data_IF_126924206815
#
_entry.id   IF_126924206815
#
_cell.length_a   1.000
_cell.length_b   1.000
_cell.length_c   1.000
_cell.angle_alpha   90.00
_cell.angle_beta   90.00
_cell.angle_gamma   90.00
#
_symmetry.space_group_name_H-M   'P 1'
#
loop_
_entity.id
_entity.type
_entity.pdbx_description
1 polymer ?
#
# COMPACT_ATOMS: atom_id res chain seq x y z
N UNK A 1 -9.50 -17.20 -27.36
CA UNK A 1 -9.82 -15.98 -27.21
C UNK A 1 -9.20 -14.77 -26.15
N UNK A 2 -7.54 -14.74 -26.06
CA UNK A 2 -6.90 -13.57 -25.58
C UNK A 2 -6.69 -12.18 -26.77
N UNK A 3 -7.31 -12.84 -28.37
CA UNK A 3 -6.66 -11.68 -28.93
C UNK A 3 -7.65 -11.03 -29.79
N UNK A 4 -8.88 -10.88 -28.89
CA UNK A 4 -10.08 -10.00 -28.90
C UNK A 4 -9.62 -8.97 -28.07
N UNK A 5 -8.87 -8.57 -27.13
CA UNK A 5 -8.74 -7.93 -26.10
C UNK A 5 -7.89 -6.91 -25.94
N UNK A 6 -6.93 -7.31 -27.10
CA UNK A 6 -5.85 -6.05 -27.48
C UNK A 6 -6.13 -5.01 -28.28
N UNK A 7 -7.40 -4.92 -28.75
CA UNK A 7 -7.70 -4.05 -29.88
C UNK A 7 -8.78 -2.81 -29.46
N UNK A 8 -9.26 -2.84 -28.05
CA UNK A 8 -9.65 -1.73 -27.57
C UNK A 8 -9.19 -0.87 -26.25
N UNK A 9 -8.09 -0.83 -26.08
CA UNK A 9 -6.83 0.11 -25.57
C UNK A 9 -5.87 0.78 -25.95
N UNK A 10 -6.04 1.20 -26.95
CA UNK A 10 -5.29 2.05 -27.78
C UNK A 10 -5.13 3.38 -27.78
N UNK A 11 -5.31 4.58 -26.71
CA UNK A 11 -5.33 5.71 -26.90
C UNK A 11 -4.15 5.93 -27.36
N UNK A 12 -4.24 7.17 -28.40
CA UNK A 12 -2.67 7.54 -28.65
C UNK A 12 -2.12 8.28 -27.61
N UNK A 13 -0.55 8.29 -27.61
CA UNK A 13 0.04 9.31 -26.57
C UNK A 13 0.48 10.47 -27.00
N UNK A 14 0.11 11.65 -26.04
CA UNK A 14 0.17 13.21 -26.36
C UNK A 14 1.78 13.48 -26.26
N UNK A 15 2.39 14.23 -26.98
CA UNK A 15 3.49 14.08 -26.66
C UNK A 15 4.19 15.48 -25.59
N UNK A 16 5.11 15.41 -24.94
CA UNK A 16 5.91 15.50 -23.99
C UNK A 16 7.16 16.54 -24.82
N UNK A 17 6.97 17.89 -24.14
CA UNK A 17 7.93 18.93 -24.71
C UNK A 17 9.47 18.72 -24.35
N UNK A 18 10.08 19.36 -25.48
CA UNK A 18 11.26 19.65 -25.75
C UNK A 18 11.57 20.56 -25.38
N UNK A 19 13.02 20.87 -24.76
CA UNK A 19 13.33 21.79 -23.85
C UNK A 19 14.34 22.56 -24.99
N UNK A 20 14.47 23.69 -25.40
CA UNK A 20 15.37 24.69 -25.81
C UNK A 20 15.33 25.59 -25.27
N UNK A 21 16.47 26.39 -24.70
CA UNK A 21 16.95 28.05 -24.08
C UNK A 21 17.34 29.01 -25.09
N UNK A 22 16.46 29.91 -25.05
CA UNK A 22 17.04 31.41 -25.48
C UNK A 22 17.72 31.77 -26.34
N UNK A 23 16.85 32.23 -27.11
CA UNK A 23 16.60 33.93 -28.22
C UNK A 23 15.78 34.33 -28.78
N UNK A 24 15.11 35.07 -28.15
CA UNK A 24 14.87 36.51 -29.22
C UNK A 24 13.84 37.37 -28.28
N UNK A 25 14.08 38.44 -27.47
CA UNK A 25 13.22 39.19 -26.50
C UNK A 25 13.33 40.42 -27.66
N UNK A 26 12.02 40.70 -27.94
CA UNK A 26 12.03 42.20 -28.55
C UNK A 26 9.92 42.13 -28.67
N UNK A 27 9.73 43.26 -28.22
CA UNK A 27 8.39 44.39 -28.37
C UNK A 27 7.22 43.08 -29.22
N UNK A 28 5.99 43.42 -27.74
CA UNK A 28 4.37 43.96 -28.87
C UNK A 28 3.57 44.06 -27.37
N UNK A 29 4.12 45.34 -26.79
CA UNK A 29 2.81 45.52 -26.31
C UNK A 29 1.98 46.48 -26.36
N UNK A 30 1.00 46.25 -27.36
CA UNK A 30 -0.80 46.90 -27.47
C UNK A 30 -1.84 45.86 -27.64
N UNK A 31 -2.01 46.24 -26.69
CA UNK A 31 -3.47 45.90 -25.89
C UNK A 31 -4.58 46.66 -26.39
N UNK A 32 -5.48 46.18 -27.69
CA UNK A 32 -6.39 47.16 -28.23
C UNK A 32 -7.80 46.62 -27.71
N UNK A 33 -8.44 47.51 -26.80
CA UNK A 33 -10.14 47.58 -26.30
C UNK A 33 -10.75 47.39 -27.47
N UNK A 34 -11.59 46.33 -27.58
CA UNK A 34 -12.77 46.64 -28.44
C UNK A 34 -13.90 47.42 -27.65
N UNK A 35 -14.08 49.20 -28.71
CA UNK A 35 -15.22 49.74 -28.06
C UNK A 35 -16.59 49.37 -28.65
N UNK A 36 -17.48 49.85 -27.48
CA UNK A 36 -18.73 49.53 -27.90
C UNK A 36 -19.13 50.41 -28.89
N UNK A 37 -20.31 49.95 -30.16
CA UNK A 37 -20.76 50.90 -30.83
C UNK A 37 -22.16 50.35 -30.92
N UNK A 38 -23.47 51.19 -31.01
CA UNK A 38 -24.59 50.99 -31.01
C UNK A 38 -25.55 50.58 -32.49
N UNK A 39 -26.89 50.06 -32.26
CA UNK A 39 -27.51 50.03 -33.36
C UNK A 39 -28.87 50.15 -32.81
N UNK A 40 -29.57 51.43 -33.22
CA UNK A 40 -30.85 51.40 -32.91
C UNK A 40 -31.54 51.38 -34.52
N UNK A 41 -32.99 50.96 -34.03
CA UNK A 41 -33.74 50.37 -35.47
C UNK A 41 -33.98 50.95 -36.60
N UNK A 42 -33.72 50.70 -37.98
CA UNK A 42 -35.04 50.99 -38.50
C UNK A 42 -34.96 49.95 -39.74
N UNK A 43 -36.14 49.57 -40.13
CA UNK A 43 -37.24 48.34 -40.67
C UNK A 43 -36.97 49.10 -42.32
N UNK A 44 -36.10 47.95 -42.91
CA UNK A 44 -36.31 47.83 -45.05
C UNK A 44 -36.72 46.30 -44.91
N UNK A 45 -37.84 45.80 -46.13
CA UNK A 45 -37.79 44.66 -47.04
C UNK A 45 -36.28 44.69 -47.82
N UNK A 46 -35.94 43.52 -48.05
CA UNK A 46 -35.99 42.70 -49.47
C UNK A 46 -34.82 42.08 -49.53
N UNK A 47 -35.30 40.66 -50.07
CA UNK A 47 -34.38 39.57 -51.48
C UNK A 47 -33.09 39.31 -50.64
N UNK A 48 -33.85 37.54 -51.21
CA UNK A 48 -33.00 36.51 -51.21
C UNK A 48 -31.38 36.71 -51.65
N UNK A 49 -30.46 36.23 -51.16
CA UNK A 49 -29.28 35.55 -51.67
C UNK A 49 -28.85 34.43 -50.65
N UNK A 50 -28.09 33.69 -51.34
CA UNK A 50 -27.88 32.27 -50.67
C UNK A 50 -26.62 32.60 -50.31
N UNK A 51 -26.41 32.08 -48.96
CA UNK A 51 -24.80 31.73 -49.00
C UNK A 51 -24.80 30.85 -47.90
N UNK A 52 -24.57 29.64 -47.97
CA UNK A 52 -24.10 28.35 -47.39
C UNK A 52 -22.69 28.60 -46.67
N UNK A 53 -22.92 28.89 -45.42
CA UNK A 53 -21.75 28.58 -44.57
C UNK A 53 -22.25 27.74 -43.17
N UNK A 54 -21.45 26.41 -43.53
CA UNK A 54 -20.92 25.50 -42.50
C UNK A 54 -21.59 25.63 -41.02
N UNK A 55 -22.53 24.65 -41.45
CA UNK A 55 -23.28 23.74 -39.62
C UNK A 55 -21.83 23.45 -39.18
N UNK A 56 -21.69 24.80 -37.94
CA UNK A 56 -21.39 24.54 -36.59
C UNK A 56 -22.46 23.52 -35.75
N UNK A 57 -22.22 22.39 -35.96
CA UNK A 57 -23.15 21.74 -35.10
C UNK A 57 -23.56 22.58 -33.36
N UNK A 58 -24.76 22.95 -33.91
CA UNK A 58 -25.97 23.50 -32.83
C UNK A 58 -25.79 22.64 -31.53
N UNK A 59 -25.42 22.73 -31.16
CA UNK A 59 -25.87 21.90 -29.23
C UNK A 59 -27.32 22.42 -29.40
N UNK A 60 -27.87 21.01 -29.43
CA UNK A 60 -29.37 21.40 -29.05
C UNK A 60 -29.71 22.49 -28.65
N UNK A 61 -30.41 23.27 -28.59
CA UNK A 61 -30.61 24.23 -27.67
C UNK A 61 -31.77 23.92 -26.12
N UNK A 62 -31.03 24.23 -25.05
CA UNK A 62 -32.23 22.83 -23.92
C UNK A 62 -32.22 24.03 -23.21
N UNK A 63 -33.26 24.52 -22.81
CA UNK A 63 -33.38 25.29 -21.50
C UNK A 63 -32.69 25.17 -20.31
N UNK A 64 -32.51 23.39 -19.82
CA UNK A 64 -31.27 23.58 -20.01
C UNK A 64 -30.05 24.48 -19.24
N UNK A 65 -29.48 25.09 -20.11
CA UNK A 65 -28.11 25.48 -19.70
C UNK A 65 -28.37 26.99 -19.59
N UNK A 66 -29.75 27.47 -19.97
CA UNK A 66 -29.57 28.87 -19.45
C UNK A 66 -30.71 29.16 -18.39
N UNK A 67 -30.25 29.02 -17.49
CA UNK A 67 -30.56 29.00 -15.59
C UNK A 67 -31.91 30.76 -15.87
N UNK A 68 -31.31 31.68 -16.53
CA UNK A 68 -31.88 33.16 -16.25
C UNK A 68 -32.66 33.71 -17.28
N UNK A 69 -33.24 32.26 -17.75
CA UNK A 69 -34.68 32.39 -19.00
C UNK A 69 -35.72 31.65 -17.92
N UNK A 70 -35.30 30.65 -16.57
CA UNK A 70 -36.32 30.13 -15.81
C UNK A 70 -36.90 30.84 -15.15
N UNK A 71 -38.18 31.00 -15.25
CA UNK A 71 -38.88 31.70 -14.01
C UNK A 71 -39.83 31.07 -13.35
N UNK A 72 -40.45 29.96 -13.40
CA UNK A 72 -41.08 29.54 -12.62
C UNK A 72 -40.56 28.15 -11.47
N UNK A 73 -41.15 27.90 -10.68
CA UNK A 73 -40.73 26.50 -9.71
C UNK A 73 -41.07 25.54 -10.45
N UNK A 74 -42.25 25.19 -11.71
CA UNK A 74 -41.58 24.04 -11.75
C UNK A 74 -40.63 23.85 -12.49
N UNK A 75 -39.88 24.42 -13.18
CA UNK A 75 -38.78 24.21 -13.63
C UNK A 75 -37.63 23.75 -13.04
N UNK A 76 -37.31 23.96 -11.95
CA UNK A 76 -36.48 23.42 -10.89
C UNK A 76 -36.90 22.07 -10.11
N UNK A 77 -38.13 21.82 -10.65
CA UNK A 77 -38.23 20.42 -9.93
C UNK A 77 -37.13 19.20 -10.11
N UNK A 78 -35.89 19.41 -11.34
CA UNK A 78 -35.16 18.72 -11.66
C UNK A 78 -33.95 19.01 -10.58
N UNK A 79 -33.82 20.01 -10.73
CA UNK A 79 -32.69 20.73 -9.59
C UNK A 79 -32.56 20.43 -8.59
N UNK A 80 -34.08 20.54 -8.28
CA UNK A 80 -34.13 20.10 -6.76
C UNK A 80 -34.36 18.44 -6.52
N UNK A 81 -34.58 17.87 -7.23
CA UNK A 81 -34.32 16.40 -7.08
C UNK A 81 -32.99 16.00 -6.73
N UNK A 82 -31.93 16.45 -7.77
CA UNK A 82 -30.46 16.63 -7.92
C UNK A 82 -29.79 16.96 -6.27
N UNK A 83 -30.33 18.18 -5.67
CA UNK A 83 -30.28 18.98 -4.14
C UNK A 83 -30.51 18.17 -2.92
N UNK A 84 -31.51 17.47 -3.52
CA UNK A 84 -32.21 16.63 -2.34
C UNK A 84 -30.92 15.69 -2.31
N UNK A 85 -30.52 14.43 -3.49
CA UNK A 85 -29.78 13.73 -3.18
C UNK A 85 -28.41 14.07 -2.90
N UNK A 86 -28.04 15.24 -3.49
CA UNK A 86 -26.15 15.69 -3.27
C UNK A 86 -26.66 15.35 -1.38
N UNK A 87 -27.51 16.52 -1.09
CA UNK A 87 -27.69 16.17 0.37
C UNK A 87 -27.16 15.22 1.30
N UNK A 88 -28.44 14.31 0.61
CA UNK A 88 -28.76 13.07 0.90
C UNK A 88 -27.33 12.05 1.10
N UNK A 89 -25.91 12.45 0.04
CA UNK A 89 -24.82 11.96 0.13
C UNK A 89 -24.23 12.71 0.91
N UNK A 90 -24.07 13.77 1.03
CA UNK A 90 -23.42 14.96 1.81
C UNK A 90 -24.08 14.09 3.48
N UNK A 91 -24.75 14.18 3.51
CA UNK A 91 -25.34 13.43 5.63
C UNK A 91 -24.57 12.17 5.31
N UNK A 92 -24.81 11.24 4.43
CA UNK A 92 -24.50 10.03 4.83
C UNK A 92 -22.72 10.09 4.88
N UNK A 93 -21.92 10.91 3.83
CA UNK A 93 -20.60 11.10 3.93
C UNK A 93 -20.04 11.62 5.43
N UNK A 94 -20.91 12.69 6.12
CA UNK A 94 -20.71 13.13 7.30
C UNK A 94 -20.87 12.26 8.44
N UNK A 95 -22.12 11.77 8.44
CA UNK A 95 -22.66 11.24 9.55
C UNK A 95 -21.14 9.43 9.66
N UNK A 96 -21.26 8.69 7.76
CA UNK A 96 -19.95 7.76 8.50
C UNK A 96 -18.63 8.50 8.42
N UNK A 97 -18.13 9.37 8.01
CA UNK A 97 -16.59 9.47 8.94
C UNK A 97 -16.88 10.15 10.36
N UNK A 98 -17.71 10.63 11.33
CA UNK A 98 -18.04 10.65 12.72
C UNK A 98 -18.28 9.76 13.41
N UNK A 99 -19.35 8.52 12.65
CA UNK A 99 -18.84 7.10 13.79
C UNK A 99 -17.43 6.77 13.27
N UNK A 100 -16.91 7.00 12.73
CA UNK A 100 -15.31 6.66 12.31
C UNK A 100 -14.26 6.91 13.25
N UNK A 101 -14.32 8.11 13.01
CA UNK A 101 -13.70 9.30 14.34
C UNK A 101 -14.02 8.90 15.47
N UNK A 102 -15.07 8.69 16.08
CA UNK A 102 -15.85 8.31 17.53
C UNK A 102 -15.50 6.75 17.55
N UNK A 103 -15.42 6.01 16.55
CA UNK A 103 -14.54 4.70 17.33
C UNK A 103 -13.25 4.58 17.08
N UNK A 104 -12.60 5.58 15.95
CA UNK A 104 -11.04 5.65 16.27
C UNK A 104 -10.37 6.21 17.62
N UNK A 105 -11.41 6.91 17.92
CA UNK A 105 -10.90 7.51 19.61
C UNK A 105 -10.94 6.48 20.24
N UNK A 106 -12.40 6.81 20.63
CA UNK A 106 -12.71 5.27 21.48
C UNK A 106 -11.47 4.17 21.87
N UNK A 107 -11.68 3.52 20.50
CA UNK A 107 -9.63 2.64 20.86
C UNK A 107 -8.83 2.86 21.23
N UNK A 108 -8.60 4.22 20.64
CA UNK A 108 -7.12 5.09 21.31
C UNK A 108 -7.29 5.77 22.99
N UNK A 109 -8.48 5.92 23.16
CA UNK A 109 -8.97 6.30 24.36
C UNK A 109 -8.50 4.83 25.59
N UNK A 110 -8.94 3.98 24.96
CA UNK A 110 -8.42 2.72 25.74
C UNK A 110 -7.10 1.98 25.81
N UNK A 111 -6.76 2.23 24.62
CA UNK A 111 -4.68 1.80 24.46
C UNK A 111 -4.22 2.83 25.11
N UNK A 112 -4.29 3.98 24.72
CA UNK A 112 -3.79 5.06 25.49
C UNK A 112 -3.21 5.21 26.69
N UNK A 113 -3.98 4.79 27.95
CA UNK A 113 -3.48 4.57 28.82
C UNK A 113 -2.00 3.43 29.50
N UNK A 114 -2.04 2.56 28.85
CA UNK A 114 -1.30 1.38 28.22
C UNK A 114 -0.09 1.66 27.63
N UNK A 115 -0.30 2.71 26.60
CA UNK A 115 0.94 3.17 25.71
C UNK A 115 1.34 4.08 26.29
N UNK A 116 1.01 5.30 27.13
CA UNK A 116 1.69 6.05 28.29
C UNK A 116 2.37 5.67 29.22
N UNK A 117 2.14 4.78 29.95
CA UNK A 117 3.13 4.36 31.32
C UNK A 117 4.06 3.44 30.60
N UNK A 118 4.15 3.19 29.46
CA UNK A 118 4.98 2.08 28.69
C UNK A 118 6.19 2.94 27.15
N UNK A 119 5.94 3.66 27.41
CA UNK A 119 6.44 4.98 26.58
C UNK A 119 6.68 6.26 26.29
N UNK A 120 7.87 7.00 26.44
CA UNK A 120 7.99 8.38 27.47
C UNK A 120 7.16 9.52 26.05
N UNK A 121 6.96 9.41 24.50
CA UNK A 121 6.73 9.72 23.84
C UNK A 121 5.32 9.26 23.39
N UNK A 122 4.20 9.53 22.88
CA UNK A 122 3.20 9.08 22.49
C UNK A 122 2.48 10.04 21.23
N UNK A 123 2.47 9.36 20.19
CA UNK A 123 1.48 10.47 19.14
C UNK A 123 2.65 11.58 18.21
N UNK A 124 1.89 12.54 17.87
CA UNK A 124 2.72 13.36 16.80
C UNK A 124 2.71 14.71 17.68
N UNK A 125 2.42 14.78 18.57
CA UNK A 125 3.31 15.65 19.70
C UNK A 125 4.33 16.38 19.93
N UNK A 126 5.13 17.21 20.05
CA UNK A 126 6.57 17.73 19.76
C UNK A 126 6.44 17.65 21.50
N UNK A 127 6.10 18.12 22.43
CA UNK A 127 6.08 17.76 23.60
C UNK A 127 6.22 16.59 24.28
N UNK A 128 6.79 15.83 24.87
CA UNK A 128 7.10 15.11 26.14
C UNK A 128 5.87 14.73 27.40
N UNK A 129 4.80 14.24 27.36
CA UNK A 129 4.05 14.05 28.67
C UNK A 129 5.02 14.44 30.02
N UNK A 130 4.83 15.56 30.85
CA UNK A 130 5.12 15.68 32.29
C UNK A 130 5.02 14.21 32.56
N UNK A 131 6.25 14.10 33.43
CA UNK A 131 5.89 12.86 34.77
C UNK A 131 4.66 12.87 35.59
N UNK A 132 3.73 13.94 35.94
CA UNK A 132 2.90 14.23 36.24
C UNK A 132 1.30 14.40 35.45
N UNK A 133 1.48 13.81 33.90
CA UNK A 133 0.12 14.40 33.09
C UNK A 133 -0.49 12.83 33.60
N UNK A 134 -1.79 12.74 34.26
CA UNK A 134 -2.67 11.72 34.37
C UNK A 134 -3.15 11.99 32.87
N UNK A 135 -3.23 10.24 32.13
CA UNK A 135 -3.82 10.10 30.89
C UNK A 135 -5.07 10.97 30.90
N UNK A 136 -5.08 12.00 30.47
CA UNK A 136 -6.53 12.68 30.01
C UNK A 136 -7.83 12.37 28.73
N UNK A 137 -8.47 11.98 28.90
CA UNK A 137 -9.39 11.84 26.99
C UNK A 137 -9.31 12.89 26.48
N UNK A 138 -8.64 14.03 26.37
CA UNK A 138 -8.94 15.22 25.67
C UNK A 138 -7.46 14.94 24.82
N UNK A 139 -6.04 14.03 25.47
CA UNK A 139 -5.06 13.92 25.01
C UNK A 139 -5.43 13.23 23.47
N UNK A 140 -6.05 12.17 23.60
CA UNK A 140 -6.89 11.40 22.22
C UNK A 140 -6.56 12.48 20.95
N UNK A 141 -6.99 13.64 20.89
CA UNK A 141 -7.14 14.52 19.76
C UNK A 141 -6.27 15.16 19.19
N UNK A 142 -4.86 15.27 19.91
CA UNK A 142 -3.24 15.26 19.49
C UNK A 142 -2.53 13.97 18.77
N UNK A 143 -3.23 12.62 19.69
CA UNK A 143 -1.66 11.25 19.54
C UNK A 143 -2.75 11.00 17.90
N UNK A 144 -3.79 10.78 17.90
CA UNK A 144 -4.06 10.26 16.82
C UNK A 144 -4.39 11.21 15.27
N UNK A 145 -3.56 10.43 14.18
CA UNK A 145 -3.43 11.37 12.97
C UNK A 145 -4.74 10.32 12.15
N UNK A 146 -5.66 11.45 11.24
CA UNK A 146 -6.34 11.05 10.30
C UNK A 146 -5.61 11.07 8.78
N UNK A 147 -5.00 9.58 8.46
CA UNK A 147 -4.72 9.18 7.33
C UNK A 147 -5.01 10.01 5.92
N UNK A 148 -7.10 8.74 5.93
CA UNK A 148 -8.10 8.77 5.46
C UNK A 148 -9.27 8.61 6.30
N UNK A 149 -10.66 9.21 6.02
CA UNK A 149 -11.54 8.78 6.83
C UNK A 149 -11.73 7.72 7.03
N UNK A 150 -11.58 6.33 6.52
CA UNK A 150 -11.04 5.33 7.00
C UNK A 150 -9.78 4.73 8.03
N UNK A 151 -9.05 5.31 7.64
CA UNK A 151 -7.83 4.77 7.76
C UNK A 151 -6.99 6.26 9.15
N UNK A 152 -6.71 5.38 9.83
CA UNK A 152 -5.83 6.55 11.47
C UNK A 152 -4.88 6.07 11.75
N UNK A 153 -4.25 6.52 12.21
CA UNK A 153 -2.66 6.27 12.81
C UNK A 153 -2.31 6.44 14.02
N UNK A 154 -1.73 6.30 14.62
CA UNK A 154 -0.52 7.03 15.87
C UNK A 154 0.52 6.20 15.90
N UNK A 155 1.43 6.65 16.83
CA UNK A 155 3.15 6.33 17.03
C UNK A 155 3.51 6.70 18.53
N UNK A 156 4.32 5.27 19.08
CA UNK A 156 4.99 5.78 20.46
C UNK A 156 6.52 5.20 20.22
N UNK A 157 7.17 6.05 21.17
CA UNK A 157 8.47 5.97 21.23
C UNK A 157 8.78 5.98 22.65
N UNK A 158 10.16 5.96 22.87
CA UNK A 158 10.82 6.02 24.11
C UNK A 158 10.92 4.68 25.05
N UNK A 159 10.89 3.76 24.50
CA UNK A 159 10.82 2.39 25.35
C UNK A 159 12.12 1.96 25.20
N UNK A 160 12.68 1.07 26.03
CA UNK A 160 14.55 1.07 25.91
C UNK A 160 14.60 0.23 24.66
N UNK A 161 13.98 -1.32 24.22
CA UNK A 161 14.53 -2.28 23.79
C UNK A 161 13.78 -2.38 22.04
N UNK A 162 12.53 -1.27 21.68
CA UNK A 162 11.76 -0.85 21.13
C UNK A 162 12.07 0.72 20.39
N UNK A 163 12.70 0.75 19.00
CA UNK A 163 13.04 1.98 18.54
C UNK A 163 11.28 2.86 18.46
N UNK A 164 10.34 2.22 17.86
CA UNK A 164 9.03 2.26 17.68
C UNK A 164 7.91 1.58 17.63
N UNK A 165 6.41 1.99 17.83
CA UNK A 165 5.58 1.14 17.64
C UNK A 165 4.25 2.19 16.55
N UNK A 166 3.85 1.90 15.53
CA UNK A 166 3.18 2.08 14.73
C UNK A 166 1.40 1.21 15.16
N UNK A 167 0.93 2.26 15.15
CA UNK A 167 -0.93 1.75 15.40
C UNK A 167 -1.10 2.18 14.31
N UNK A 168 -1.86 1.57 13.07
CA UNK A 168 -2.62 1.70 12.02
C UNK A 168 -4.08 0.79 12.38
N UNK A 169 -5.11 1.98 11.82
CA UNK A 169 -6.75 1.63 12.71
C UNK A 169 -7.00 1.85 10.68
N UNK A 170 -8.06 0.64 10.48
CA UNK A 170 -8.34 0.59 9.36
C UNK A 170 -10.09 0.02 9.82
N UNK A 171 -10.75 1.38 9.36
CA UNK A 171 -12.34 0.85 9.60
C UNK A 171 -13.31 1.06 8.17
N UNK A 172 -13.90 0.33 8.06
CA UNK A 172 -15.27 0.36 6.59
C UNK A 172 -15.23 1.93 6.33
N UNK A 173 -15.71 1.78 4.64
CA UNK A 173 -15.95 3.07 4.15
C UNK A 173 -17.11 3.44 4.32
N UNK A 174 -17.71 3.56 5.76
CA UNK A 174 -19.38 4.19 5.73
C UNK A 174 -19.57 5.33 5.47
N UNK A 175 -18.69 6.37 4.96
CA UNK A 175 -18.59 7.21 4.62
C UNK A 175 -19.45 7.59 2.54
N UNK A 176 -19.46 6.14 2.30
CA UNK A 176 -19.08 5.70 0.65
C UNK A 176 -19.68 4.45 1.00
N UNK A 177 -21.38 4.33 0.97
CA UNK A 177 -21.98 2.66 0.99
C UNK A 177 -21.94 2.33 -0.10
N UNK A 178 -21.80 2.72 -1.76
CA UNK A 178 -21.79 2.33 -2.71
C UNK A 178 -20.16 1.44 -2.81
N UNK A 179 -19.27 2.14 -2.41
CA UNK A 179 -18.29 1.37 -2.35
C UNK A 179 -17.89 0.53 -1.62
N UNK A 180 -18.82 0.21 -0.64
CA UNK A 180 -18.65 -0.78 0.49
C UNK A 180 -19.28 -1.87 0.03
N UNK A 181 -20.66 -1.77 -0.49
CA UNK A 181 -21.25 -3.24 -1.48
C UNK A 181 -20.84 -3.38 -2.35
N UNK A 182 -19.91 -2.62 -2.61
CA UNK A 182 -19.20 -3.02 -4.27
C UNK A 182 -17.92 -3.85 -4.00
N UNK A 183 -16.99 -3.59 -2.66
CA UNK A 183 -15.76 -4.06 -2.37
C UNK A 183 -16.28 -5.24 -1.45
N UNK A 184 -17.73 -4.97 -1.02
CA UNK A 184 -18.27 -6.57 -0.31
C UNK A 184 -18.99 -7.71 -0.93
N UNK A 185 -19.41 -7.41 -2.92
CA UNK A 185 -19.62 -7.46 -3.59
C UNK A 185 -18.47 -8.69 -4.51
N UNK A 186 -17.50 -7.39 -4.20
CA UNK A 186 -16.51 -8.36 -4.98
C UNK A 186 -15.64 -9.41 -4.16
N UNK A 187 -15.79 -9.12 -3.15
CA UNK A 187 -15.06 -10.54 -2.05
C UNK A 187 -15.82 -11.78 -2.18
N UNK A 188 -17.08 -11.89 -2.62
CA UNK A 188 -17.88 -12.91 -3.00
C UNK A 188 -17.49 -13.56 -4.32
N UNK A 189 -17.11 -12.86 -5.59
CA UNK A 189 -17.12 -13.49 -6.85
C UNK A 189 -15.27 -13.28 -7.02
N UNK A 190 -14.70 -12.98 -6.55
CA UNK A 190 -13.14 -12.94 -6.44
C UNK A 190 -12.35 -13.27 -5.11
N UNK A 191 -12.16 -14.32 -5.40
CA UNK A 191 -11.67 -15.71 -4.27
C UNK A 191 -10.30 -14.56 -3.68
N UNK A 192 -9.50 -14.10 -4.49
CA UNK A 192 -8.28 -13.23 -4.13
C UNK A 192 -8.69 -11.82 -3.89
N UNK A 193 -9.87 -11.44 -2.90
CA UNK A 193 -10.29 -10.38 -2.30
C UNK A 193 -10.52 -10.57 -0.96
N UNK A 194 -10.34 -10.09 -0.56
CA UNK A 194 -10.88 -10.55 1.44
C UNK A 194 -12.17 -9.40 1.52
N UNK A 195 -13.07 -9.73 2.36
CA UNK A 195 -14.03 -9.24 2.52
C UNK A 195 -13.66 -7.64 3.36
N UNK A 196 -14.43 -6.44 3.33
CA UNK A 196 -14.27 -5.43 4.02
C UNK A 196 -13.94 -5.55 5.35
N UNK A 197 -13.15 -5.76 5.93
CA UNK A 197 -13.44 -5.41 7.73
C UNK A 197 -12.39 -4.69 8.03
N UNK A 198 -12.67 -4.37 9.74
CA UNK A 198 -12.17 -3.36 10.53
C UNK A 198 -11.12 -4.19 10.92
N UNK A 199 -9.92 -3.77 10.87
CA UNK A 199 -8.81 -4.01 11.87
C UNK A 199 -7.80 -2.98 12.75
N UNK A 200 -7.28 -3.44 13.52
CA UNK A 200 -5.98 -3.06 14.42
C UNK A 200 -4.79 -3.50 13.89
N UNK A 201 -3.76 -2.77 13.28
CA UNK A 201 -2.34 -3.67 13.13
C UNK A 201 -1.44 -2.48 13.94
N UNK A 202 -1.09 -3.22 14.80
CA UNK A 202 0.13 -3.36 15.87
C UNK A 202 1.41 -3.50 15.06
N UNK A 203 2.40 -2.51 15.31
CA UNK A 203 3.90 -3.30 14.43
C UNK A 203 4.49 -2.23 15.50
N UNK A 204 5.30 -3.22 16.05
CA UNK A 204 6.27 -2.58 16.92
C UNK A 204 7.86 -2.85 16.10
N UNK A 205 9.22 -2.28 16.04
CA UNK A 205 9.73 -2.32 15.64
C UNK A 205 11.20 -2.34 16.46
N UNK A 206 11.71 -3.52 17.00
CA UNK A 206 12.67 -3.69 18.21
C UNK A 206 14.16 -3.31 17.19
N UNK A 207 15.10 -2.61 18.38
CA UNK A 207 16.29 -2.29 17.88
C UNK A 207 17.22 -3.56 17.79
N UNK A 208 18.02 -3.34 16.30
CA UNK A 208 18.52 -4.71 16.27
C UNK A 208 20.45 -4.52 16.77
N UNK A 209 20.11 -3.72 17.30
CA UNK A 209 22.05 -3.61 17.80
C UNK A 209 22.46 -2.39 17.17
N UNK A 210 21.83 -1.91 16.24
CA UNK A 210 22.52 -0.53 15.25
C UNK A 210 21.36 0.37 15.32
N UNK A 211 21.46 0.17 17.09
CA UNK A 211 20.68 1.52 17.65
C UNK A 211 21.28 3.05 17.51
N UNK A 212 22.74 2.85 17.18
CA UNK A 212 23.16 4.14 16.54
C UNK A 212 23.44 4.85 14.93
N UNK A 213 22.40 4.05 14.62
CA UNK A 213 21.83 4.58 12.83
C UNK A 213 20.21 5.51 12.91
N UNK A 214 19.73 4.72 14.20
CA UNK A 214 18.19 5.23 14.10
C UNK A 214 18.32 5.94 15.12
N UNK A 215 18.99 6.24 16.36
CA UNK A 215 19.27 7.41 17.48
C UNK A 215 20.51 8.26 16.79
N UNK A 216 20.06 9.97 16.44
CA UNK A 216 20.72 10.71 16.13
C UNK A 216 21.99 10.89 17.38
N UNK A 217 23.07 10.84 17.42
CA UNK A 217 24.10 10.99 18.92
C UNK A 217 24.16 11.88 19.17
N UNK A 218 23.05 13.46 18.95
CA UNK A 218 23.74 14.32 19.78
C UNK A 218 22.67 14.92 20.43
N UNK A 219 21.85 14.39 21.15
CA UNK A 219 20.51 14.38 22.39
C UNK A 219 21.54 14.42 23.38
N UNK A 220 21.48 15.17 24.69
CA UNK A 220 21.98 15.08 25.72
C UNK A 220 22.08 13.69 26.40
N UNK A 221 22.21 12.89 26.85
CA UNK A 221 21.76 11.81 27.64
C UNK A 221 22.25 10.26 26.73
N UNK A 222 22.38 10.15 25.41
CA UNK A 222 22.25 9.72 24.70
C UNK A 222 23.59 8.39 24.80
N UNK A 223 24.90 9.31 25.50
CA UNK A 223 25.75 8.39 25.71
C UNK A 223 25.91 7.47 26.90
N UNK A 224 24.49 7.37 27.68
CA UNK A 224 23.98 6.80 28.90
C UNK A 224 23.60 5.29 27.90
N UNK A 225 22.80 5.84 27.17
CA UNK A 225 21.86 4.53 26.71
C UNK A 225 23.23 3.49 25.92
N UNK A 226 24.36 4.08 25.64
CA UNK A 226 25.30 3.30 24.63
C UNK A 226 25.97 2.26 26.06
N UNK A 227 25.79 2.62 26.95
CA UNK A 227 26.20 1.27 28.09
C UNK A 227 25.69 0.02 28.73
N UNK A 228 24.40 0.42 27.84
CA UNK A 228 23.04 -0.39 28.19
C UNK A 228 23.52 -1.62 27.44
N UNK A 229 23.18 -3.07 27.93
CA UNK A 229 23.30 -4.35 26.86
C UNK A 229 22.37 -4.04 25.84
N UNK A 230 23.03 -4.73 24.26
CA UNK A 230 22.79 -4.74 23.13
C UNK A 230 21.48 -5.28 23.51
N UNK A 231 20.23 -4.81 22.86
CA UNK A 231 19.08 -4.91 22.60
C UNK A 231 18.65 -6.19 21.52
N UNK A 232 20.16 -6.93 21.16
CA UNK A 232 19.75 -8.28 20.20
C UNK A 232 19.36 -9.42 20.21
N UNK A 233 18.14 -9.82 19.49
CA UNK A 233 17.81 -11.35 19.81
C UNK A 233 18.36 -11.95 18.45
N UNK A 234 18.20 -13.31 18.55
CA UNK A 234 18.04 -14.09 17.08
C UNK A 234 16.95 -14.01 15.80
N UNK A 235 17.34 -13.92 15.08
CA UNK A 235 16.68 -13.43 13.59
C UNK A 235 15.85 -15.18 13.25
N UNK A 236 14.81 -14.93 13.24
CA UNK A 236 13.99 -16.04 13.08
C UNK A 236 12.40 -15.50 12.94
N UNK A 237 11.33 -16.83 11.77
CA UNK A 237 10.03 -16.26 11.79
C UNK A 237 9.55 -17.01 12.48
N UNK A 238 7.99 -16.76 13.48
CA UNK A 238 7.28 -17.22 14.26
C UNK A 238 6.07 -16.15 13.69
N UNK A 239 4.88 -17.03 14.09
CA UNK A 239 3.44 -16.56 14.01
C UNK A 239 2.91 -17.38 14.37
N UNK A 240 1.65 -16.81 15.79
CA UNK A 240 0.15 -17.19 15.67
C UNK A 240 -0.76 -16.92 14.89
N UNK A 241 -1.56 -17.60 14.22
CA UNK A 241 -2.42 -17.13 13.31
C UNK A 241 -3.71 -17.94 13.51
N UNK A 242 -4.82 -17.16 12.86
CA UNK A 242 -5.97 -17.74 13.21
C UNK A 242 -6.42 -18.16 11.94
N UNK A 243 -6.64 -19.56 11.64
CA UNK A 243 -6.92 -20.52 10.52
C UNK A 243 -7.22 -19.91 9.44
N UNK A 244 -8.71 -19.20 9.82
CA UNK A 244 -9.17 -18.53 8.62
C UNK A 244 -8.49 -17.65 7.31
N UNK A 245 -7.65 -17.09 8.12
CA UNK A 245 -6.46 -16.13 7.48
C UNK A 245 -5.42 -16.82 6.66
N UNK A 246 -5.03 -18.20 7.00
CA UNK A 246 -3.86 -18.62 6.70
C UNK A 246 -3.58 -18.13 5.40
N UNK A 247 -4.43 -18.68 4.62
CA UNK A 247 -4.35 -18.51 3.01
C UNK A 247 -3.83 -17.27 2.51
N UNK A 248 -4.85 -16.27 3.02
CA UNK A 248 -4.44 -15.29 2.75
C UNK A 248 -3.39 -14.21 3.28
N UNK A 249 -3.24 -15.21 4.48
CA UNK A 249 -1.89 -14.28 4.68
C UNK A 249 -0.39 -14.96 4.05
N UNK A 250 -0.42 -15.76 3.88
CA UNK A 250 0.52 -17.13 2.88
C UNK A 250 1.38 -16.01 1.55
N UNK A 251 -0.36 -15.65 0.83
CA UNK A 251 -0.67 -15.22 -0.26
C UNK A 251 -0.01 -13.12 -0.04
N UNK A 252 -0.32 -12.72 0.78
CA UNK A 252 -0.29 -11.32 1.42
C UNK A 252 1.10 -10.77 1.83
N UNK A 253 1.95 -11.92 2.40
CA UNK A 253 2.93 -11.64 3.00
C UNK A 253 4.05 -12.68 2.40
N UNK A 254 5.48 -12.21 2.13
CA UNK A 254 6.17 -13.29 2.19
C UNK A 254 6.97 -13.86 3.02
N UNK A 255 6.99 -13.49 4.21
CA UNK A 255 7.42 -13.51 5.90
C UNK A 255 7.16 -14.99 6.17
N UNK A 256 5.63 -15.11 6.27
CA UNK A 256 4.86 -16.06 6.69
C UNK A 256 5.02 -17.54 5.21
N UNK A 257 5.44 -16.88 3.87
CA UNK A 257 5.55 -18.14 2.90
C UNK A 257 6.77 -19.14 3.52
N UNK A 258 7.81 -18.54 4.47
CA UNK A 258 9.13 -19.29 4.38
C UNK A 258 8.53 -20.51 5.27
N UNK A 259 7.52 -20.01 6.40
CA UNK A 259 7.39 -20.56 7.98
C UNK A 259 6.63 -22.35 7.16
N UNK A 260 6.65 -23.30 8.36
CA UNK A 260 5.72 -24.21 8.47
C UNK A 260 4.84 -24.19 9.63
N UNK A 261 3.64 -24.88 9.03
CA UNK A 261 2.06 -24.92 10.06
C UNK A 261 2.52 -26.25 11.12
N UNK A 262 2.71 -25.55 11.91
CA UNK A 262 2.49 -26.52 13.26
C UNK A 262 1.18 -26.72 14.03
N UNK A 263 0.28 -27.41 14.26
CA UNK A 263 -1.10 -27.08 15.06
C UNK A 263 -0.50 -27.56 17.31
N UNK A 264 -0.77 -27.22 17.70
CA UNK A 264 -0.22 -27.37 19.06
C UNK A 264 -1.57 -27.54 20.04
N UNK A 265 -1.41 -28.26 20.70
CA UNK A 265 -2.36 -29.05 21.81
C UNK A 265 -2.68 -27.72 22.43
N UNK A 266 -1.87 -27.29 22.75
CA UNK A 266 -1.89 -26.04 23.87
C UNK A 266 -2.68 -24.74 23.90
N UNK A 267 -2.95 -24.48 22.82
CA UNK A 267 -3.49 -23.46 21.39
C UNK A 267 -5.08 -23.84 21.58
N UNK A 268 -6.13 -23.28 21.56
CA UNK A 268 -7.42 -23.14 21.10
C UNK A 268 -7.32 -23.65 19.50
N UNK A 269 -8.40 -24.55 19.26
CA UNK A 269 -8.50 -25.33 17.88
C UNK A 269 -8.83 -24.40 16.37
N UNK A 270 -9.38 -22.95 16.71
CA UNK A 270 -9.07 -21.89 15.97
C UNK A 270 -7.49 -21.16 15.38
N UNK A 271 -6.70 -21.29 16.23
CA UNK A 271 -5.66 -21.36 16.07
C UNK A 271 -4.58 -21.96 15.79
N UNK A 272 -3.55 -21.56 14.88
CA UNK A 272 -2.06 -22.68 14.51
C UNK A 272 -1.42 -21.81 14.85
N UNK A 273 -0.09 -22.63 14.77
CA UNK A 273 1.21 -22.24 14.77
C UNK A 273 2.12 -21.68 13.47
N UNK A 274 2.82 -21.28 12.97
CA UNK A 274 3.98 -21.06 11.56
C UNK A 274 4.70 -20.98 12.18
N UNK A 275 6.13 -21.55 12.43
CA UNK A 275 7.57 -21.61 12.54
C UNK A 275 8.40 -22.03 11.66
N UNK A 276 9.30 -21.77 11.72
CA UNK A 276 10.62 -22.14 11.13
C UNK A 276 11.08 -23.10 12.00
N UNK A 277 11.00 -23.38 13.21
CA UNK A 277 11.50 -24.02 13.70
C UNK A 277 11.05 -24.42 15.15
N UNK A 278 10.64 -25.84 15.31
CA UNK A 278 9.53 -26.51 16.98
C UNK A 278 10.22 -25.89 18.16
N UNK A 279 11.71 -25.56 18.52
CA UNK A 279 12.30 -25.11 19.40
C UNK A 279 12.33 -23.90 19.58
N UNK A 280 11.84 -22.80 18.98
CA UNK A 280 11.41 -21.58 18.75
C UNK A 280 9.85 -21.40 18.87
N UNK A 281 8.93 -22.54 18.91
CA UNK A 281 7.79 -22.54 19.23
C UNK A 281 7.70 -22.80 21.09
N UNK A 282 8.27 -23.30 21.48
CA UNK A 282 8.45 -23.69 22.55
C UNK A 282 8.81 -22.82 23.33
N UNK A 283 9.66 -21.86 22.98
CA UNK A 283 10.51 -20.94 23.88
C UNK A 283 9.34 -19.48 24.01
N UNK A 284 8.82 -19.09 22.94
CA UNK A 284 7.72 -18.46 22.52
C UNK A 284 6.54 -18.73 23.42
N UNK A 285 5.91 -19.49 23.45
CA UNK A 285 4.27 -19.88 23.33
C UNK A 285 4.60 -20.39 24.99
N UNK A 286 4.07 -19.22 25.29
CA UNK A 286 4.28 -18.79 27.33
C UNK A 286 2.77 -18.84 27.59
N UNK A 287 2.52 -19.41 28.52
CA UNK A 287 1.14 -19.47 29.51
C UNK A 287 0.51 -18.45 29.41
N UNK A 288 0.81 -17.24 29.44
CA UNK A 288 0.23 -15.65 29.43
C UNK A 288 -0.05 -15.18 27.95
N UNK A 289 0.41 -15.40 27.13
CA UNK A 289 -0.01 -15.45 25.50
C UNK A 289 -0.71 -16.63 25.13
N UNK A 290 -1.05 -18.01 25.60
CA UNK A 290 -2.01 -18.71 25.44
C UNK A 290 -3.11 -18.21 26.25
N UNK A 291 -3.43 -17.81 27.28
CA UNK A 291 -4.57 -17.10 28.13
C UNK A 291 -4.96 -15.60 27.23
N UNK A 292 -3.83 -14.56 27.26
CA UNK A 292 -4.49 -13.31 26.22
C UNK A 292 -5.18 -13.79 25.23
N UNK A 293 -4.35 -14.47 24.25
CA UNK A 293 -5.37 -15.21 22.99
C UNK A 293 -6.60 -15.93 23.48
N UNK A 294 -6.91 -16.79 24.07
CA UNK A 294 -8.09 -17.12 24.38
C UNK A 294 -9.45 -16.28 24.87
N UNK A 295 -8.33 -14.91 26.09
CA UNK A 295 -9.53 -13.99 26.12
C UNK A 295 -9.87 -13.31 24.87
N UNK A 296 -9.00 -13.02 23.94
CA UNK A 296 -8.88 -12.10 22.86
C UNK A 296 -10.74 -12.72 22.19
N UNK A 297 -10.30 -14.19 21.98
CA UNK A 297 -11.10 -14.93 21.19
C UNK A 297 -11.14 -14.74 19.53
N UNK A 298 -12.74 -14.50 19.28
CA UNK A 298 -12.70 -14.21 17.50
C UNK A 298 -11.79 -12.50 16.90
N UNK A 299 -11.62 -11.98 18.31
CA UNK A 299 -11.01 -10.87 17.35
C UNK A 299 -9.65 -10.84 17.37
N UNK A 300 -9.15 -11.70 17.78
CA UNK A 300 -7.55 -11.99 17.20
C UNK A 300 -7.01 -12.37 16.04
N UNK A 301 -6.38 -11.90 15.27
CA UNK A 301 -6.37 -12.38 13.91
C UNK A 301 -5.20 -12.99 13.56
N UNK A 302 -3.75 -12.83 13.89
CA UNK A 302 -2.78 -13.15 13.96
C UNK A 302 -1.33 -12.11 14.95
N UNK A 303 -0.40 -12.77 15.47
CA UNK A 303 0.91 -12.23 15.81
C UNK A 303 1.75 -13.11 15.55
N UNK A 304 2.73 -11.71 14.59
CA UNK A 304 4.04 -12.48 13.83
C UNK A 304 5.13 -11.79 14.58
N UNK A 305 6.40 -12.56 14.76
CA UNK A 305 7.32 -12.28 15.06
C UNK A 305 8.63 -12.68 13.49
N UNK A 306 8.97 -11.07 13.15
CA UNK A 306 9.94 -11.77 11.96
C UNK A 306 11.36 -11.00 11.46
N UNK A 307 12.00 -11.34 11.15
CA UNK A 307 13.16 -10.58 10.49
C UNK A 307 13.16 -10.44 9.02
N UNK A 308 12.41 -11.07 8.64
CA UNK A 308 12.21 -10.81 7.02
C UNK A 308 11.47 -9.80 6.69
N UNK A 309 11.74 -9.75 5.16
CA UNK A 309 10.74 -8.34 4.31
C UNK A 309 9.48 -8.79 4.35
N UNK A 310 8.29 -8.02 4.98
CA UNK A 310 6.77 -8.88 4.02
C UNK A 310 6.58 -9.00 2.61
N UNK A 311 7.35 -7.93 1.78
CA UNK A 311 7.10 -8.09 0.28
C UNK A 311 7.87 -9.41 0.13
N UNK A 312 7.61 -9.76 -1.22
CA UNK A 312 9.30 -10.80 -1.29
C UNK A 312 10.53 -10.16 -2.22
N UNK A 313 11.76 -10.29 -1.54
CA UNK A 313 12.55 -8.89 -2.10
C UNK A 313 12.79 -8.93 -3.42
N UNK A 314 12.67 -8.12 -4.25
CA UNK A 314 13.54 -8.75 -5.76
C UNK A 314 14.68 -8.65 -5.95
N UNK A 315 15.51 -7.80 -5.07
CA UNK A 315 17.37 -7.47 -5.12
C UNK A 315 17.52 -8.03 -3.84
N UNK A 316 19.03 -8.34 -3.58
CA UNK A 316 19.85 -8.92 -2.96
C UNK A 316 19.76 -8.02 -1.77
N UNK A 317 19.85 -6.49 -1.83
CA UNK A 317 20.27 -5.33 -0.78
C UNK A 317 18.84 -5.51 0.04
N UNK A 318 17.59 -5.61 -0.56
CA UNK A 318 16.62 -5.83 0.29
C UNK A 318 16.04 -7.13 1.22
N UNK A 319 17.04 -8.24 0.83
CA UNK A 319 16.94 -9.38 1.99
C UNK A 319 17.70 -9.20 3.05
N UNK A 320 18.31 -7.38 3.34
CA UNK A 320 18.84 -7.31 4.59
C UNK A 320 17.91 -7.37 6.02
N UNK A 321 18.01 -8.44 6.97
CA UNK A 321 17.12 -8.61 7.64
C UNK A 321 16.40 -7.62 8.84
N UNK A 322 15.46 -7.11 9.09
CA UNK A 322 14.63 -6.34 9.80
C UNK A 322 13.50 -6.89 10.27
N UNK A 323 14.32 -6.54 11.59
CA UNK A 323 12.97 -7.37 12.98
C UNK A 323 12.04 -6.63 13.24
N UNK A 324 10.61 -7.42 13.35
CA UNK A 324 9.46 -6.81 13.21
C UNK A 324 8.88 -7.55 13.89
N UNK A 325 7.79 -6.79 14.92
CA UNK A 325 6.61 -7.22 15.71
C UNK A 325 4.96 -7.00 15.23
N UNK A 326 4.25 -7.79 14.17
CA UNK A 326 3.28 -7.62 13.79
C UNK A 326 1.77 -8.31 14.70
N UNK A 327 1.08 -7.36 15.50
CA UNK A 327 -0.07 -7.82 15.85
C UNK A 327 -1.33 -7.42 15.36
N UNK A 328 -2.17 -8.19 14.37
CA UNK A 328 -3.38 -7.89 13.86
C UNK A 328 -4.99 -8.33 14.80
N UNK A 329 -5.63 -6.89 14.90
CA UNK A 329 -7.18 -7.54 15.86
C UNK A 329 -8.06 -6.79 15.13
N UNK A 330 -9.29 -7.54 15.21
CA UNK A 330 -10.45 -7.33 14.65
C UNK A 330 -10.89 -6.28 15.73
N UNK A 331 -11.57 -5.26 15.24
CA UNK A 331 -12.35 -4.47 15.73
C UNK A 331 -14.23 -4.66 16.28
N UNK A 332 -14.53 -4.81 17.32
CA UNK A 332 -15.76 -5.52 17.75
C UNK A 332 -16.82 -4.34 17.35
N UNK A 333 -18.05 -5.36 17.12
CA UNK A 333 -18.65 -4.05 16.62
C UNK A 333 -19.55 -3.90 17.98
N UNK A 334 -19.25 -4.04 19.21
CA UNK A 334 -19.52 -3.75 20.70
C UNK A 334 -19.18 -2.78 20.55
N UNK A 335 -18.27 -2.02 20.30
CA UNK A 335 -17.02 -0.90 20.85
C UNK A 335 -16.43 -1.18 22.29
N UNK A 336 -16.31 -2.28 22.73
CA UNK A 336 -15.47 -2.98 24.06
C UNK A 336 -14.51 -3.79 23.71
N UNK A 337 -13.09 -2.94 24.44
CA UNK A 337 -11.59 -3.32 23.88
C UNK A 337 -11.25 -4.25 24.98
N UNK A 338 -12.22 -4.34 26.30
CA UNK A 338 -11.44 -4.59 27.20
C UNK A 338 -10.48 -6.35 27.26
N UNK A 339 -11.15 -6.89 26.80
CA UNK A 339 -10.51 -8.60 26.34
C UNK A 339 -9.10 -8.85 25.06
N UNK A 340 -8.94 -7.20 24.93
CA UNK A 340 -7.48 -7.18 23.89
C UNK A 340 -6.63 -6.43 24.49
N UNK A 341 -7.26 -5.84 25.70
CA UNK A 341 -5.75 -4.99 26.62
C UNK A 341 -4.78 -6.04 26.81
N UNK A 342 -5.28 -7.05 27.90
CA UNK A 342 -4.34 -7.50 28.06
C UNK A 342 -2.69 -8.50 27.22
N UNK A 343 -3.42 -8.66 25.78
CA UNK A 343 -2.85 -9.26 24.66
C UNK A 343 -1.91 -8.00 24.20
N UNK A 344 -2.57 -6.62 24.17
CA UNK A 344 -1.59 -5.55 23.75
C UNK A 344 -0.41 -5.48 24.68
N UNK A 345 -0.59 -5.86 26.26
CA UNK A 345 0.35 -5.44 26.95
C UNK A 345 0.85 -6.30 27.09
N UNK A 346 0.88 -7.94 26.75
CA UNK A 346 1.68 -8.71 26.90
C UNK A 346 2.64 -8.57 25.47
N UNK A 347 2.26 -8.09 24.11
CA UNK A 347 2.91 -7.73 23.06
C UNK A 347 3.84 -6.56 23.15
N UNK A 348 3.76 -5.75 24.31
CA UNK A 348 4.46 -4.37 24.31
C UNK A 348 5.57 -5.48 25.20
N UNK A 349 5.60 -6.21 26.13
CA UNK A 349 6.45 -6.77 26.82
C UNK A 349 7.13 -7.68 26.59
N UNK A 350 6.50 -8.75 25.05
CA UNK A 350 6.78 -9.48 24.38
C UNK A 350 8.59 -9.15 24.15
N UNK A 351 8.62 -7.99 23.87
CA UNK A 351 10.61 -7.54 22.93
C UNK A 351 11.07 -7.93 24.26
N UNK A 352 10.92 -7.44 25.41
CA UNK A 352 11.74 -7.59 26.36
C UNK A 352 12.02 -8.96 26.89
N UNK A 353 10.90 -10.16 26.68
CA UNK A 353 11.07 -11.38 26.54
C UNK A 353 11.86 -11.70 25.77
N UNK A 354 11.92 -11.44 24.46
CA UNK A 354 12.55 -11.80 23.19
C UNK A 354 14.19 -11.66 23.14
N UNK A 355 14.69 -10.31 24.13
CA UNK A 355 15.97 -9.93 23.97
C UNK A 355 16.46 -10.77 25.34
N UNK A 356 15.44 -11.13 26.33
CA UNK A 356 16.48 -12.44 27.55
C UNK A 356 16.19 -13.42 26.93
N UNK A 357 14.62 -14.22 26.11
CA UNK A 357 15.26 -15.98 25.93
C UNK A 357 14.93 -16.24 24.61
N UNK A 358 15.25 -14.99 23.49
CA UNK A 358 15.00 -15.71 21.88
C UNK A 358 16.65 -15.94 21.74
N UNK A 359 17.33 -16.32 22.31
CA UNK A 359 18.71 -16.77 22.09
C UNK A 359 19.09 -18.63 21.87
N UNK A 360 19.35 -18.49 20.71
CA UNK A 360 18.90 -20.48 20.29
C UNK A 360 20.35 -20.99 19.98
N UNK A 361 19.94 -22.55 20.15
CA UNK A 361 21.21 -23.30 20.22
C UNK A 361 21.56 -23.05 18.52
N UNK A 362 22.64 -23.24 18.16
CA UNK A 362 23.13 -22.89 17.22
C UNK A 362 22.88 -23.99 15.59
N UNK A 363 22.62 -25.11 15.95
CA UNK A 363 21.76 -26.28 15.28
C UNK A 363 20.43 -25.60 14.58
N UNK A 364 19.58 -24.99 15.61
CA UNK A 364 18.38 -23.85 14.75
C UNK A 364 18.97 -22.89 13.97
N UNK A 365 19.70 -21.83 14.55
CA UNK A 365 20.42 -20.89 13.66
C UNK A 365 20.89 -21.35 12.09
N UNK A 366 21.24 -22.66 12.04
CA UNK A 366 21.85 -23.09 10.77
C UNK A 366 20.70 -23.86 10.31
N UNK A 367 19.86 -24.55 10.96
CA UNK A 367 18.22 -24.56 9.88
C UNK A 367 17.88 -23.67 9.50
N UNK A 368 17.64 -22.48 10.19
CA UNK A 368 16.88 -21.29 9.54
C UNK A 368 17.57 -20.70 8.48
N UNK A 369 19.14 -20.32 8.82
CA UNK A 369 19.87 -19.60 7.64
C UNK A 369 20.10 -20.67 6.65
N UNK A 370 20.46 -22.14 6.24
CA UNK A 370 19.98 -22.73 5.39
C UNK A 370 18.85 -22.43 4.67
N UNK A 371 17.38 -22.65 5.30
CA UNK A 371 16.36 -22.61 4.62
C UNK A 371 16.01 -20.75 3.65
N UNK A 372 16.81 -19.82 4.36
CA UNK A 372 16.76 -18.48 4.04
C UNK A 372 17.84 -18.32 3.02
N UNK A 373 18.88 -19.01 2.71
CA UNK A 373 19.78 -19.33 1.72
C UNK A 373 19.36 -19.93 0.65
N UNK A 374 18.45 -20.92 0.67
CA UNK A 374 18.07 -21.65 -0.48
C UNK A 374 17.23 -20.71 -1.12
N UNK A 375 16.43 -19.56 -0.37
CA UNK A 375 15.32 -18.98 -0.38
C UNK A 375 16.21 -17.78 -1.81
N UNK A 376 16.89 -17.15 -1.35
CA UNK A 376 18.18 -16.19 -1.58
C UNK A 376 18.52 -16.80 -2.58
N UNK A 377 19.02 -18.20 -2.70
CA UNK A 377 19.16 -18.48 -4.44
C UNK A 377 18.19 -18.48 -5.30
N UNK A 378 17.21 -18.86 -4.81
CA UNK A 378 16.12 -18.50 -6.12
C UNK A 378 15.62 -17.49 -5.94
N UNK A 379 15.93 -16.14 -5.61
CA UNK A 379 15.92 -14.93 -6.35
C UNK A 379 17.22 -14.35 -7.23
N UNK A 380 18.64 -15.29 -6.72
CA UNK A 380 20.00 -14.60 -7.50
C UNK A 380 19.65 -15.62 -9.16
N UNK A 381 19.04 -16.76 -8.77
CA UNK A 381 18.59 -17.41 -10.18
C UNK A 381 17.78 -16.87 -11.21
N UNK A 382 16.50 -16.23 -10.41
CA UNK A 382 15.54 -15.79 -11.27
C UNK A 382 16.52 -14.21 -11.85
N UNK A 383 17.08 -13.58 -10.92
CA UNK A 383 17.77 -12.48 -11.05
C UNK A 383 18.74 -12.76 -12.81
N UNK A 384 19.49 -13.26 -12.32
CA UNK A 384 20.23 -14.23 -13.53
C UNK A 384 19.95 -14.07 -14.62
N UNK A 385 18.54 -14.94 -14.60
CA UNK A 385 17.60 -15.89 -15.62
C UNK A 385 17.55 -14.00 -16.49
N UNK A 386 16.54 -13.19 -16.04
CA UNK A 386 15.69 -11.97 -16.82
C UNK A 386 17.44 -10.92 -16.77
N UNK A 387 18.24 -10.95 -16.74
CA UNK A 387 19.16 -10.54 -16.98
C UNK A 387 20.07 -11.51 -18.48
N UNK A 388 19.99 -12.71 -18.44
CA UNK A 388 20.36 -13.53 -19.60
C UNK A 388 19.47 -13.29 -20.86
N UNK A 389 18.17 -13.00 -20.40
CA UNK A 389 16.88 -12.71 -21.42
C UNK A 389 17.32 -11.41 -22.02
N UNK A 390 17.69 -10.23 -21.35
CA UNK A 390 18.09 -9.05 -21.41
C UNK A 390 19.28 -8.85 -22.67
N UNK A 391 20.14 -9.66 -21.96
CA UNK A 391 21.21 -9.65 -22.66
C UNK A 391 20.67 -10.54 -24.46
N UNK A 392 20.00 -11.41 -24.04
CA UNK A 392 19.69 -12.11 -25.51
C UNK A 392 18.67 -11.10 -26.18
N UNK A 393 17.67 -10.44 -25.63
CA UNK A 393 17.06 -9.55 -26.26
C UNK A 393 18.00 -8.26 -27.15
N UNK A 394 18.93 -7.75 -26.47
CA UNK A 394 19.66 -6.75 -27.14
C UNK A 394 20.88 -7.15 -28.08
N UNK A 395 21.27 -8.74 -28.35
CA UNK A 395 22.00 -9.25 -29.11
C UNK A 395 21.15 -9.29 -30.32
N UNK A 396 20.14 -10.24 -30.00
CA UNK A 396 18.86 -9.86 -31.32
C UNK A 396 18.51 -8.36 -31.66
N UNK A 397 18.06 -7.60 -31.05
CA UNK A 397 18.01 -6.35 -31.40
C UNK A 397 19.45 -5.84 -32.56
N UNK A 398 20.22 -5.87 -31.77
CA UNK A 398 21.81 -5.13 -32.27
C UNK A 398 22.33 -5.90 -33.79
N UNK A 399 22.29 -7.72 -33.84
CA UNK A 399 22.05 -8.03 -35.46
C UNK A 399 20.92 -7.77 -36.39
N UNK A 400 19.87 -7.33 -35.50
CA UNK A 400 18.46 -6.17 -36.61
C UNK A 400 18.53 -5.46 -37.30
N UNK A 401 19.60 -4.71 -36.03
CA UNK A 401 19.36 -3.46 -36.34
C UNK A 401 20.83 -3.39 -37.37
N UNK A 402 21.91 -3.89 -37.05
CA UNK A 402 23.34 -4.06 -38.32
C UNK A 402 22.89 -4.79 -40.00
N UNK A 403 21.42 -6.03 -39.69
CA UNK A 403 21.01 -6.31 -40.96
C UNK A 403 20.33 -5.32 -41.60
N UNK A 404 19.84 -4.19 -40.72
CA UNK A 404 18.83 -3.12 -41.48
C UNK A 404 19.59 -2.36 -42.15
N UNK A 405 21.10 -1.69 -41.23
CA UNK A 405 21.62 -1.30 -41.94
C UNK A 405 22.43 -1.17 -43.15
N UNK A 406 23.22 -2.61 -43.37
CA UNK A 406 23.67 -3.45 -44.17
C UNK A 406 22.62 -3.73 -45.36
N UNK A 407 20.98 -3.57 -45.27
CA UNK A 407 20.46 -3.91 -46.10
C UNK A 407 19.94 -2.36 -47.06
N UNK A 408 19.38 -1.37 -46.30
CA UNK A 408 19.55 -0.25 -46.68
C UNK A 408 20.76 0.50 -47.18
N UNK A 409 22.23 0.18 -46.81
CA UNK A 409 23.58 0.49 -47.71
C UNK A 409 23.87 -0.14 -48.86
N UNK A 410 22.72 -1.69 -49.34
CA UNK A 410 22.55 -1.87 -50.85
C UNK A 410 22.33 -1.66 -51.51
N UNK A 411 22.30 -1.72 -52.94
CA UNK A 411 21.58 -1.35 -54.28
C UNK A 411 20.19 -2.84 -54.25
N UNK A 412 19.09 -2.90 -55.27
CA UNK A 412 17.84 -3.40 -55.36
C UNK A 412 18.36 -5.04 -55.28
N UNK A 413 19.63 -5.15 -56.77
CA UNK A 413 19.61 -6.38 -57.14
C UNK A 413 20.62 -6.98 -56.13
N UNK A 414 20.98 -6.23 -55.76
CA UNK A 414 22.13 -6.78 -54.17
C UNK A 414 21.44 -7.26 -53.03
N UNK A 415 20.38 -6.70 -52.75
CA UNK A 415 19.46 -6.69 -51.40
C UNK A 415 18.92 -8.47 -52.21
N UNK A 416 18.32 -8.74 -53.17
CA UNK A 416 17.72 -9.64 -53.09
C UNK A 416 18.57 -10.57 -53.65
N UNK A 417 19.91 -10.77 -53.59
CA UNK A 417 20.81 -11.45 -53.49
C UNK A 417 21.37 -12.39 -51.38
N UNK A 418 21.34 -11.15 -51.22
CA UNK A 418 21.32 -10.76 -50.04
C UNK A 418 20.90 -12.66 -49.10
N UNK A 419 19.42 -11.74 -49.06
CA UNK A 419 17.72 -12.26 -48.91
C UNK A 419 18.20 -13.91 -49.01
N UNK A 420 18.41 -14.42 -50.72
CA UNK A 420 18.36 -15.84 -50.83
C UNK A 420 19.38 -16.55 -50.33
N UNK A 421 20.74 -16.31 -49.61
CA UNK A 421 21.81 -15.95 -49.91
C UNK A 421 21.57 -16.62 -47.66
N UNK A 422 20.75 -15.72 -47.46
CA UNK A 422 20.57 -15.53 -46.04
C UNK A 422 19.24 -16.93 -45.48
N UNK A 423 18.60 -16.82 -46.49
CA UNK A 423 17.47 -18.21 -46.64
C UNK A 423 18.04 -19.10 -46.84
N UNK A 424 18.99 -19.56 -47.72
CA UNK A 424 19.63 -20.78 -48.05
C UNK A 424 20.59 -21.24 -46.74
N UNK A 425 20.95 -20.28 -45.92
CA UNK A 425 21.90 -19.83 -44.50
C UNK A 425 20.90 -20.63 -43.46
N UNK A 426 19.78 -20.28 -43.54
CA UNK A 426 18.67 -20.08 -42.55
C UNK A 426 18.43 -21.55 -42.64
N UNK A 427 17.96 -22.40 -43.64
CA UNK A 427 17.44 -23.91 -44.44
C UNK A 427 18.82 -24.70 -43.76
N UNK A 428 20.07 -24.68 -43.95
CA UNK A 428 21.00 -25.31 -43.44
C UNK A 428 21.38 -25.53 -41.98
N UNK A 429 21.40 -24.30 -41.19
CA UNK A 429 21.13 -24.39 -39.61
C UNK A 429 19.87 -24.92 -39.07
N UNK A 430 18.39 -24.90 -39.71
CA UNK A 430 17.25 -25.06 -39.33
C UNK A 430 17.29 -27.18 -39.36
N UNK A 431 18.05 -27.63 -40.75
CA UNK A 431 18.65 -28.99 -40.91
C UNK A 431 19.24 -29.53 -39.94
N UNK A 432 20.38 -29.15 -39.56
CA UNK A 432 21.29 -29.26 -38.38
C UNK A 432 20.91 -29.11 -36.83
N UNK A 433 19.61 -28.77 -36.79
CA UNK A 433 18.89 -28.44 -35.44
C UNK A 433 17.50 -29.91 -35.22
N UNK A 434 17.87 -30.41 -36.56
CA UNK A 434 16.32 -31.65 -36.57
C UNK A 434 17.30 -33.02 -36.70
N UNK A 435 18.09 -33.09 -37.23
CA UNK A 435 19.39 -34.18 -36.63
C UNK A 435 20.08 -33.95 -35.66
#
# INVERSE_FOLDING_TARGET
>A
MAALFSNLFLSSPSPTPIAIEDSDFADFAEVLEPTRAPILASDQKHLESSSQLTDTQSIPYTKWYNVHERHSLGEFKQEAVIIILLLFIVLIHLFGTKINRKKAKKLIGEFGPILHKEFSLLGFETTPPTEHDEWQAESVHGILKEKSPSEFSTYATGRQNVAFIDIDLTLLKRYSPLTLVAEAAMSVFFEGMSAPSEHVGVTLYPFDGKEHLLVPGQIPGSNELRKGGKSTYDGFVWAVVNKDNIKQLRDDRYDISLTSTKDSNKLPKWTTVMSESAEITEALLTTELIHAIEQSGDLFNHLIITDQPVEQPLKLEDTTPRKRISLSLKIPSSNDYSSVLNLLQYVLNLTDLLVQHAHFRPEVLRKVKSARDDAIRKIQKADEEEKAEQRNLEREKAKKQKRNLELQALDSKAQKKYLEREKEKGLRKNQKKIT
#
